data_IF_466255152959
#
_entry.id   IF_466255152959
#
_cell.length_a   1.000
_cell.length_b   1.000
_cell.length_c   1.000
_cell.angle_alpha   90.00
_cell.angle_beta   90.00
_cell.angle_gamma   90.00
#
_symmetry.space_group_name_H-M   'P 1'
#
loop_
_entity.id
_entity.type
_entity.pdbx_description
1 polymer ?
#
# COMPACT_ATOMS: atom_id res chain seq x y z
N UNK A 1 9.21 -5.99 21.81
CA UNK A 1 8.18 -6.74 20.91
C UNK A 1 7.65 -4.80 20.58
N UNK A 2 7.97 -4.81 19.57
CA UNK A 2 7.44 -3.45 18.45
C UNK A 2 6.18 -3.69 18.22
N UNK A 3 5.38 -2.81 18.89
CA UNK A 3 4.02 -2.80 18.05
C UNK A 3 3.61 -2.06 16.91
N UNK A 4 3.27 -3.24 16.00
CA UNK A 4 3.65 -3.30 15.04
C UNK A 4 2.11 -2.18 14.54
N UNK A 5 2.56 -1.22 14.19
CA UNK A 5 1.62 0.11 14.13
C UNK A 5 0.61 -0.45 12.94
N UNK A 6 -0.76 -0.74 13.26
CA UNK A 6 -1.41 -1.21 12.50
C UNK A 6 -2.44 -0.42 11.50
N UNK A 7 -1.63 0.81 10.72
CA UNK A 7 -2.01 1.92 9.93
C UNK A 7 -0.46 1.59 9.04
N UNK A 8 0.15 1.14 9.42
CA UNK A 8 1.32 0.68 8.22
C UNK A 8 1.25 -0.47 7.13
N UNK A 9 0.18 -1.00 7.58
CA UNK A 9 -0.85 -1.85 6.76
C UNK A 9 -2.60 -1.69 6.25
N UNK A 10 -2.71 -1.53 5.03
CA UNK A 10 -3.81 -1.23 4.55
C UNK A 10 -4.51 -1.90 3.89
N UNK A 11 -5.72 -2.41 3.49
CA UNK A 11 -6.14 -3.11 2.37
C UNK A 11 -7.07 -2.66 1.57
N UNK A 12 -7.22 -2.28 0.04
CA UNK A 12 -7.81 -1.89 -0.98
C UNK A 12 -7.98 -2.32 -1.67
N UNK A 13 -8.55 -2.17 -2.78
CA UNK A 13 -8.96 -2.89 -4.07
C UNK A 13 -7.82 -1.92 -5.26
N UNK A 14 -7.12 -3.19 -5.97
CA UNK A 14 -6.37 -2.71 -7.05
C UNK A 14 -6.79 -1.73 -7.60
N UNK A 15 -7.96 -1.47 -8.63
CA UNK A 15 -8.10 -0.54 -9.11
C UNK A 15 -8.29 0.84 -8.82
N UNK A 16 -8.77 1.05 -7.64
CA UNK A 16 -8.90 2.04 -6.66
C UNK A 16 -7.45 2.55 -6.65
N UNK A 17 -6.46 2.02 -5.98
CA UNK A 17 -5.15 1.80 -5.98
C UNK A 17 -4.51 2.92 -7.66
N UNK A 18 -4.32 2.00 -8.55
CA UNK A 18 -4.51 2.19 -10.20
C UNK A 18 -4.84 3.53 -9.92
N UNK A 19 -6.23 4.01 -9.97
CA UNK A 19 -6.76 5.47 -10.17
C UNK A 19 -6.14 6.15 -9.26
N UNK A 20 -5.94 6.02 -8.43
CA UNK A 20 -4.60 7.30 -7.23
C UNK A 20 -6.11 7.61 -6.34
N UNK A 21 -7.47 6.53 -5.89
CA UNK A 21 -8.09 6.77 -5.08
C UNK A 21 -7.92 6.12 -3.79
N UNK A 22 -7.09 5.62 -3.56
CA UNK A 22 -6.41 5.51 -2.16
C UNK A 22 -5.51 6.54 -1.04
N UNK A 23 -5.78 6.60 -0.29
CA UNK A 23 -4.78 7.93 0.74
C UNK A 23 -4.03 7.12 1.64
N UNK A 24 -2.83 7.90 1.95
CA UNK A 24 -1.99 7.37 2.94
C UNK A 24 -2.80 7.45 4.37
N UNK A 25 -2.44 6.93 4.99
CA UNK A 25 -3.04 6.20 6.31
C UNK A 25 -2.48 7.11 7.45
N UNK A 26 -1.52 7.83 7.55
CA UNK A 26 -0.90 8.79 8.65
C UNK A 26 -1.02 10.58 7.74
N UNK A 27 -1.35 10.58 6.40
CA UNK A 27 -1.51 12.68 6.23
C UNK A 27 -2.31 12.68 4.99
N UNK A 28 -2.99 11.44 4.69
CA UNK A 28 -4.57 11.80 4.03
C UNK A 28 -4.23 11.83 2.28
N UNK A 29 -2.95 11.67 1.86
CA UNK A 29 -2.26 12.33 0.36
C UNK A 29 -2.86 11.18 -0.06
N UNK A 30 -3.40 11.65 -1.58
CA UNK A 30 -3.50 10.61 -2.40
C UNK A 30 -1.92 9.39 -2.84
N UNK A 31 -1.88 8.26 -2.89
CA UNK A 31 -1.05 7.28 -3.13
C UNK A 31 -1.94 6.56 -4.22
N UNK A 32 -0.68 5.72 -5.24
CA UNK A 32 -0.92 5.29 -5.99
C UNK A 32 0.04 4.48 -6.89
N UNK A 33 0.41 3.73 -8.07
CA UNK A 33 1.08 2.77 -8.16
C UNK A 33 2.83 3.59 -8.53
N UNK A 34 2.71 4.72 -8.46
CA UNK A 34 4.30 5.60 -8.75
C UNK A 34 4.89 5.68 -7.87
N UNK A 35 4.13 5.34 -6.46
CA UNK A 35 4.94 5.56 -5.18
C UNK A 35 5.01 4.15 -4.56
N UNK A 36 5.01 3.09 -5.11
CA UNK A 36 5.71 1.83 -5.12
C UNK A 36 7.13 1.83 -4.31
N UNK A 37 7.14 1.62 -3.68
CA UNK A 37 8.84 1.31 -3.38
C UNK A 37 9.11 -0.72 -3.62
N UNK A 38 8.25 -1.32 -3.35
CA UNK A 38 8.51 -2.63 -3.52
C UNK A 38 6.92 -3.50 -3.73
N UNK A 39 6.71 -4.18 -4.88
CA UNK A 39 6.06 -5.34 -4.94
C UNK A 39 6.27 -6.94 -4.30
N UNK A 40 5.45 -7.22 -3.74
CA UNK A 40 5.22 -8.59 -3.15
C UNK A 40 4.23 -9.39 -4.61
N UNK A 41 5.19 -10.01 -5.13
CA UNK A 41 4.76 -10.84 -5.86
C UNK A 41 4.77 -12.08 -5.51
N UNK A 42 5.40 -12.93 -4.58
CA UNK A 42 5.81 -14.13 -4.19
C UNK A 42 4.74 -15.42 -3.00
N UNK A 43 3.65 -15.30 -3.61
CA UNK A 43 2.62 -16.28 -2.92
C UNK A 43 1.66 -17.21 -4.07
N UNK A 44 2.13 -18.00 -4.57
CA UNK A 44 1.95 -19.28 -5.83
C UNK A 44 0.70 -19.26 -5.19
N UNK A 45 -0.39 -19.42 -5.73
CA UNK A 45 -0.86 -19.28 -7.32
C UNK A 45 -1.39 -18.01 -7.87
N UNK A 46 -1.31 -16.87 -6.98
CA UNK A 46 -2.49 -16.16 -7.66
C UNK A 46 -1.80 -14.47 -7.63
N UNK A 47 -1.91 -13.39 -8.55
CA UNK A 47 -1.40 -12.57 -8.64
C UNK A 47 -1.31 -11.57 -7.11
N UNK A 48 -0.53 -10.11 -7.25
CA UNK A 48 0.59 -9.83 -6.03
C UNK A 48 -0.53 -9.38 -5.03
N UNK A 49 -0.42 -9.65 -3.33
CA UNK A 49 -1.87 -9.40 -2.37
C UNK A 49 -0.78 -8.21 -2.02
N UNK A 50 0.33 -7.57 -2.13
CA UNK A 50 0.80 -6.50 -1.24
C UNK A 50 1.94 -5.92 -2.19
N UNK A 51 1.90 -4.23 -1.91
CA UNK A 51 2.75 -3.51 -2.34
C UNK A 51 2.71 -2.42 -1.08
N UNK A 52 4.48 -2.21 -1.32
CA UNK A 52 4.96 -1.22 -0.25
C UNK A 52 4.90 0.08 -0.72
N UNK A 53 4.55 0.99 0.04
CA UNK A 53 4.27 2.21 -0.34
C UNK A 53 4.84 3.48 0.16
N UNK A 54 6.07 4.37 -0.33
CA UNK A 54 6.31 5.12 0.41
C UNK A 54 5.40 6.61 0.18
N UNK A 55 4.67 7.25 1.15
CA UNK A 55 4.08 8.63 0.84
C UNK A 55 5.17 9.53 0.07
N UNK A 56 4.49 10.53 -0.69
CA UNK A 56 5.11 11.39 -1.28
C UNK A 56 5.31 12.73 -0.25
N UNK A 57 4.63 12.94 0.60
CA UNK A 57 4.04 13.89 1.62
C UNK A 57 5.09 13.82 2.68
N UNK A 58 4.26 12.67 3.30
CA UNK A 58 5.11 12.47 5.04
C UNK A 58 6.23 11.51 5.03
N UNK A 59 6.49 11.07 3.89
CA UNK A 59 7.33 10.20 3.84
C UNK A 59 7.71 8.93 4.49
N UNK A 60 6.55 8.49 4.91
CA UNK A 60 5.99 7.23 5.94
C UNK A 60 6.27 6.02 5.07
N UNK A 61 6.34 5.20 4.82
CA UNK A 61 6.41 3.50 4.49
C UNK A 61 5.27 2.61 5.29
N UNK A 62 3.87 1.84 4.05
CA UNK A 62 3.16 1.44 4.63
C UNK A 62 2.98 -0.07 3.61
N UNK A 63 2.07 -0.89 3.74
CA UNK A 63 1.68 -2.13 2.91
C UNK A 63 0.64 -1.87 2.44
N UNK A 64 0.27 -1.81 1.00
CA UNK A 64 -0.62 -1.85 0.80
C UNK A 64 -0.95 -3.67 -0.06
N UNK A 65 -2.41 -3.91 0.73
CA UNK A 65 -2.88 -5.24 0.36
C UNK A 65 -3.56 -5.17 -0.58
N UNK A 66 -3.49 -5.37 -1.54
CA UNK A 66 -5.02 -5.41 -3.05
C UNK A 66 -5.77 -7.25 -2.45
N UNK A 67 -7.39 -6.57 -2.02
CA UNK A 67 -8.10 -7.75 -2.20
C UNK A 67 -8.77 -8.09 -3.71
N UNK A 68 -8.96 -9.25 -3.83
CA UNK A 68 -9.67 -9.37 -4.90
C UNK A 68 -10.66 -8.90 -4.92
#
# INVERSE_FOLDING_TARGET
MQKIDERRRISVDRRAFNHYEVTCPFCDENVGPRFVTREHLDIPPNPPYAATVRCPRCKEEFEVVFRA
#
